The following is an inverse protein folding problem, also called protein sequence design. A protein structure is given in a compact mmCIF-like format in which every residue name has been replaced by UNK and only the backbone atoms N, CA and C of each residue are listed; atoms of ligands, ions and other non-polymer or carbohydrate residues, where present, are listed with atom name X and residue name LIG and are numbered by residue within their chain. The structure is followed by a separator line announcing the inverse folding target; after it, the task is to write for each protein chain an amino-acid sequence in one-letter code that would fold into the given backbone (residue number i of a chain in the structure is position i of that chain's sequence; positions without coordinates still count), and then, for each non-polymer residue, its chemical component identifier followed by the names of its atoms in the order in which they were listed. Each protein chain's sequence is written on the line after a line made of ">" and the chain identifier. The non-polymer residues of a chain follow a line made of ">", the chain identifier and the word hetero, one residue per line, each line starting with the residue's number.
data_IF_682167908168
#
_entry.id   IF_682167908168
#
_cell.length_a   1.000
_cell.length_b   1.000
_cell.length_c   1.000
_cell.angle_alpha   90.00
_cell.angle_beta   90.00
_cell.angle_gamma   90.00
#
_symmetry.space_group_name_H-M   'P 1'
#
loop_
_entity.id
_entity.type
_entity.pdbx_description
1 polymer ?
#
# COMPACT_ATOMS: atom_id res chain seq x y z
N UNK A 1 23.18 -8.66 -2.43
CA UNK A 1 22.65 -9.76 -1.83
C UNK A 1 20.64 -9.73 -1.84
N UNK A 2 20.08 -8.51 -1.39
CA UNK A 2 18.82 -7.85 -1.33
C UNK A 2 17.89 -9.03 -2.33
N UNK A 3 18.66 -8.63 -3.38
CA UNK A 3 17.73 -9.07 -4.87
C UNK A 3 17.66 -10.65 -4.56
N UNK A 4 18.66 -11.42 -4.28
CA UNK A 4 18.79 -12.89 -4.31
C UNK A 4 17.83 -13.31 -2.99
N UNK A 5 17.48 -12.59 -1.70
CA UNK A 5 16.82 -12.70 -0.91
C UNK A 5 15.31 -12.51 -1.66
N UNK A 6 15.03 -11.32 -2.40
CA UNK A 6 13.74 -11.50 -2.47
C UNK A 6 13.51 -12.78 -3.82
N UNK A 7 14.10 -12.84 -4.65
CA UNK A 7 13.90 -14.29 -5.09
C UNK A 7 13.85 -15.46 -4.78
N UNK A 8 14.29 -15.58 -3.16
CA UNK A 8 13.90 -16.77 -2.77
C UNK A 8 12.90 -16.26 -2.30
N UNK A 9 12.43 -15.93 -1.80
CA UNK A 9 10.99 -14.73 -1.14
C UNK A 9 9.88 -15.59 -2.36
N UNK A 10 10.02 -15.31 -3.12
CA UNK A 10 9.05 -15.45 -4.25
C UNK A 10 8.75 -16.57 -4.44
N UNK A 11 10.11 -17.51 -4.75
CA UNK A 11 10.31 -18.71 -4.70
C UNK A 11 9.17 -19.30 -3.60
N UNK A 12 9.57 -19.19 -2.47
CA UNK A 12 8.84 -19.83 -1.06
C UNK A 12 7.44 -19.62 -0.88
N UNK A 13 6.76 -18.17 -1.91
CA UNK A 13 5.97 -17.81 -1.69
C UNK A 13 4.93 -18.68 -3.30
N UNK A 14 5.67 -19.14 -4.17
CA UNK A 14 5.02 -20.52 -4.99
C UNK A 14 4.83 -21.48 -4.48
N UNK A 15 5.54 -22.36 -3.59
CA UNK A 15 5.63 -23.39 -3.51
C UNK A 15 5.25 -23.33 -2.47
N UNK A 16 4.35 -22.54 -1.58
CA UNK A 16 3.89 -22.63 -0.24
C UNK A 16 1.81 -22.08 -0.94
N UNK A 17 2.29 -21.67 -1.97
CA UNK A 17 1.19 -21.04 -2.39
C UNK A 17 -0.46 -22.31 -2.00
N UNK A 18 -1.54 -22.53 -1.85
CA UNK A 18 -1.92 -22.99 -1.37
C UNK A 18 -3.08 -22.83 -2.77
N UNK A 19 -3.66 -24.64 -3.09
CA UNK A 19 -4.74 -24.51 -4.44
C UNK A 19 -5.77 -24.54 -3.70
N UNK A 20 -6.80 -23.71 -4.51
CA UNK A 20 -8.36 -23.37 -4.09
C UNK A 20 -8.65 -22.06 -4.45
N UNK A 21 -10.15 -21.83 -4.71
CA UNK A 21 -10.88 -20.71 -4.31
C UNK A 21 -10.12 -19.37 -4.77
N UNK A 22 -10.02 -18.15 -5.85
CA UNK A 22 -9.14 -17.23 -5.13
C UNK A 22 -10.01 -16.11 -4.04
N UNK A 23 -11.37 -16.58 -4.45
CA UNK A 23 -12.23 -15.28 -3.39
C UNK A 23 -12.59 -16.51 -2.36
N UNK A 24 -12.92 -15.99 -0.96
CA UNK A 24 -14.02 -16.34 0.31
C UNK A 24 -15.45 -17.14 -0.13
N UNK A 25 -15.83 -17.67 0.29
CA UNK A 25 -17.37 -18.74 0.09
C UNK A 25 -18.16 -17.92 -0.10
N UNK A 26 -18.27 -16.81 0.67
CA UNK A 26 -19.16 -16.09 1.56
C UNK A 26 -18.79 -14.41 1.02
N UNK A 27 -19.19 -14.65 -0.40
CA UNK A 27 -19.47 -12.92 -1.36
C UNK A 27 -19.73 -12.00 -0.99
N UNK A 28 -20.11 -11.97 -0.02
CA UNK A 28 -21.29 -10.54 0.45
C UNK A 28 -19.66 -9.86 0.96
N UNK A 29 -19.11 -10.25 0.85
CA UNK A 29 -17.71 -9.05 1.73
C UNK A 29 -17.14 -8.81 0.71
N UNK A 30 -16.92 -9.67 -0.33
CA UNK A 30 -16.14 -9.36 -1.30
C UNK A 30 -15.99 -8.43 -2.40
N UNK A 31 -15.38 -7.45 -1.90
CA UNK A 31 -15.14 -6.17 -2.95
C UNK A 31 -15.40 -6.65 -4.66
N UNK A 32 -16.34 -6.17 -5.22
CA UNK A 32 -16.35 -6.46 -6.64
C UNK A 32 -14.84 -6.41 -7.33
N UNK A 33 -14.85 -6.70 -8.39
CA UNK A 33 -13.27 -6.71 -9.25
C UNK A 33 -13.39 -5.42 -9.93
N UNK A 34 -12.40 -4.53 -9.53
CA UNK A 34 -12.19 -3.37 -10.60
C UNK A 34 -12.83 -3.30 -11.48
N UNK A 35 -12.97 -3.89 -12.70
CA UNK A 35 -13.43 -4.07 -13.79
C UNK A 35 -14.99 -4.01 -13.69
N UNK A 36 -15.35 -4.60 -13.12
CA UNK A 36 -16.47 -4.40 -12.59
C UNK A 36 -17.38 -2.90 -11.94
N UNK A 37 -16.15 -2.22 -11.36
CA UNK A 37 -16.93 -1.16 -10.69
C UNK A 37 -16.72 0.22 -11.42
N UNK A 38 -15.81 0.23 -12.70
CA UNK A 38 -15.17 1.19 -13.68
C UNK A 38 -16.28 0.82 -14.43
N UNK A 39 -17.60 2.06 -14.26
CA UNK A 39 -18.16 2.37 -14.95
C UNK A 39 -17.84 2.72 -16.79
N UNK A 40 -17.49 1.97 -17.77
CA UNK A 40 -16.51 2.45 -18.51
C UNK A 40 -17.11 3.45 -19.70
N UNK A 41 -16.27 4.59 -19.58
CA UNK A 41 -15.89 4.78 -20.93
C UNK A 41 -15.66 4.17 -22.27
N UNK A 42 -15.16 2.99 -21.88
CA UNK A 42 -14.57 2.15 -23.40
C UNK A 42 -15.06 1.85 -24.01
N UNK A 43 -15.23 2.17 -25.31
CA UNK A 43 -15.73 2.47 -26.71
C UNK A 43 -16.00 1.15 -27.36
N UNK A 44 -14.90 -0.11 -26.78
CA UNK A 44 -14.76 -0.88 -27.07
C UNK A 44 -15.35 -2.80 -26.96
N UNK A 45 -16.31 -1.98 -25.77
CA UNK A 45 -17.40 -3.32 -25.75
C UNK A 45 -16.99 -4.27 -25.05
N UNK A 46 -15.56 -4.55 -24.60
CA UNK A 46 -15.07 -5.79 -23.99
C UNK A 46 -15.15 -6.24 -22.60
N UNK A 47 -15.70 -4.94 -22.07
CA UNK A 47 -16.20 -5.23 -20.55
C UNK A 47 -17.50 -5.63 -20.46
N UNK A 48 -17.65 -7.09 -19.88
CA UNK A 48 -18.44 -7.75 -19.44
C UNK A 48 -19.07 -7.44 -18.30
N UNK A 49 -20.57 -6.83 -17.87
CA UNK A 49 -21.28 -6.52 -16.64
C UNK A 49 -20.76 -5.47 -15.84
N UNK A 50 -21.82 -4.89 -15.89
CA UNK A 50 -21.54 -3.52 -14.46
C UNK A 50 -21.98 -4.34 -13.17
N UNK A 51 -21.18 -4.05 -12.24
CA UNK A 51 -21.48 -4.74 -10.77
C UNK A 51 -22.94 -4.45 -10.64
N UNK A 52 -23.20 -5.36 -10.34
CA UNK A 52 -24.88 -5.40 -9.54
C UNK A 52 -24.92 -4.28 -8.53
N UNK A 53 -26.34 -4.22 -8.34
CA UNK A 53 -26.88 -3.21 -7.53
C UNK A 53 -26.29 -3.97 -5.92
N UNK A 54 -26.42 -4.88 -5.93
CA UNK A 54 -26.36 -5.54 -4.24
C UNK A 54 -24.85 -5.78 -4.10
N UNK A 55 -23.99 -5.92 -5.05
CA UNK A 55 -22.36 -5.81 -4.76
C UNK A 55 -21.43 -4.30 -4.79
N UNK A 56 -22.57 -3.17 -5.32
CA UNK A 56 -22.26 -1.95 -4.76
C UNK A 56 -22.50 -1.17 -3.94
N UNK A 57 -23.47 -1.91 -3.29
CA UNK A 57 -24.44 -1.44 -1.58
C UNK A 57 -23.42 -2.55 -0.33
N UNK A 58 -22.96 -3.79 -0.52
CA UNK A 58 -21.50 -4.38 0.11
C UNK A 58 -20.63 -3.52 -0.11
N UNK A 59 -20.28 -2.80 -0.78
CA UNK A 59 -18.91 -2.24 -0.99
C UNK A 59 -18.81 -0.77 -0.34
N UNK A 60 -19.92 -0.33 -0.31
CA UNK A 60 -20.64 0.87 0.18
C UNK A 60 -20.80 0.69 1.70
N UNK A 61 -21.13 -0.64 2.23
CA UNK A 61 -21.50 -0.72 3.50
C UNK A 61 -19.78 -1.28 4.09
N UNK A 62 -19.16 -1.65 3.42
CA UNK A 62 -17.54 -2.20 3.88
C UNK A 62 -16.86 -1.17 4.20
N UNK A 63 -16.94 -0.26 3.13
CA UNK A 63 -15.93 1.13 2.96
C UNK A 63 -16.69 2.14 4.24
N UNK A 64 -17.95 2.25 4.17
CA UNK A 64 -18.15 3.75 5.27
C UNK A 64 -18.41 3.01 6.36
N UNK A 65 -18.86 2.01 6.89
CA UNK A 65 -19.71 1.49 7.85
C UNK A 65 -18.37 0.76 8.64
N UNK A 66 -17.39 0.45 8.40
CA UNK A 66 -16.13 0.13 9.19
C UNK A 66 -15.99 0.95 10.36
N UNK A 67 -16.49 0.94 11.95
CA UNK A 67 -15.74 1.43 13.32
C UNK A 67 -14.89 0.85 13.76
N UNK A 68 -13.78 1.46 13.46
CA UNK A 68 -12.98 0.81 14.72
C UNK A 68 -13.00 0.98 16.33
N UNK A 69 -12.40 -0.04 16.99
CA UNK A 69 -12.57 0.19 18.16
C UNK A 69 -11.62 1.46 19.27
N UNK A 70 -12.41 2.05 19.85
CA UNK A 70 -11.36 3.04 20.33
C UNK A 70 -10.33 2.78 21.09
N UNK A 71 -9.20 3.36 20.84
CA UNK A 71 -7.89 2.87 21.36
C UNK A 71 -6.48 3.34 20.15
N UNK A 72 -5.56 2.80 20.53
CA UNK A 72 -4.07 3.34 19.64
C UNK A 72 -3.73 2.10 19.18
N UNK A 73 -2.83 2.22 18.25
CA UNK A 73 -1.78 1.20 17.59
C UNK A 73 -0.89 2.01 16.53
N UNK A 74 0.08 0.79 17.09
CA UNK A 74 1.45 0.94 15.97
C UNK A 74 1.53 0.04 15.33
N UNK A 75 1.75 0.13 13.80
CA UNK A 75 2.52 -1.13 13.40
C UNK A 75 3.47 -1.20 12.36
N UNK A 76 4.48 -1.68 12.46
CA UNK A 76 5.75 -1.20 11.52
C UNK A 76 5.72 -2.65 10.67
N UNK A 77 5.99 -2.16 9.46
CA UNK A 77 6.02 -3.54 8.50
C UNK A 77 7.37 -3.08 7.56
N UNK A 78 8.00 -4.30 7.05
CA UNK A 78 9.36 -4.15 6.06
C UNK A 78 8.90 -3.59 4.53
N UNK A 79 9.17 -2.29 4.30
CA UNK A 79 8.87 -1.85 3.08
C UNK A 79 10.10 -2.15 1.75
N UNK A 80 9.72 -1.94 0.85
CA UNK A 80 11.11 -2.14 -0.02
C UNK A 80 11.95 -0.82 0.05
N UNK A 81 11.60 0.07 0.41
CA UNK A 81 12.74 1.34 0.65
C UNK A 81 13.38 0.99 2.52
N UNK A 82 12.58 0.39 3.36
CA UNK A 82 13.04 0.42 4.54
C UNK A 82 11.44 -0.08 5.50
N UNK A 83 11.78 0.67 6.96
CA UNK A 83 10.61 0.21 7.63
C UNK A 83 9.44 1.17 7.54
N UNK A 84 8.19 1.22 7.14
CA UNK A 84 6.96 1.79 7.19
C UNK A 84 5.92 1.59 8.15
N UNK A 85 5.62 2.45 9.23
CA UNK A 85 4.97 2.59 10.17
C UNK A 85 4.23 3.15 9.87
N UNK A 86 2.68 2.76 10.69
CA UNK A 86 1.58 3.39 10.93
C UNK A 86 1.11 3.71 12.29
N UNK A 87 0.74 4.80 12.41
CA UNK A 87 0.09 4.89 14.23
C UNK A 87 -1.16 5.77 13.72
N UNK A 88 -2.02 4.97 14.57
CA UNK A 88 -3.28 5.43 14.48
C UNK A 88 -3.68 5.74 16.10
N UNK A 89 -4.85 6.30 15.59
CA UNK A 89 -5.90 6.69 17.35
C UNK A 89 -7.10 6.96 17.03
N UNK A 90 -8.18 5.78 16.89
CA UNK A 90 -9.49 5.78 16.78
C UNK A 90 -9.81 6.10 18.07
N UNK A 91 -10.91 6.65 18.24
CA UNK A 91 -12.43 7.00 19.13
C UNK A 91 -13.63 6.32 18.92
N UNK A 92 -13.65 5.02 18.05
CA UNK A 92 -14.66 4.12 17.67
C UNK A 92 -15.44 4.71 16.72
N UNK A 93 -15.86 5.94 16.20
CA UNK A 93 -15.88 5.99 14.40
C UNK A 93 -15.42 5.22 13.68
N UNK A 94 -15.80 6.08 12.31
CA UNK A 94 -15.54 5.40 10.72
C UNK A 94 -14.03 5.97 10.48
N UNK A 95 -13.65 7.28 10.93
CA UNK A 95 -12.51 7.60 10.97
C UNK A 95 -11.64 8.00 12.01
N UNK A 96 -10.07 7.67 11.38
CA UNK A 96 -9.10 7.97 12.46
C UNK A 96 -9.28 9.47 13.06
N UNK A 97 -8.90 9.19 14.40
CA UNK A 97 -8.97 10.88 15.13
C UNK A 97 -7.43 11.33 14.57
N UNK A 98 -6.56 10.56 14.50
CA UNK A 98 -5.19 11.10 14.18
C UNK A 98 -4.40 9.49 13.62
N UNK A 99 -3.78 9.99 12.29
CA UNK A 99 -2.94 8.83 11.51
C UNK A 99 -1.67 9.50 11.14
N UNK A 100 -0.41 9.16 11.46
CA UNK A 100 0.35 9.46 11.50
C UNK A 100 1.56 8.13 10.49
N UNK A 101 1.98 8.53 9.51
CA UNK A 101 2.44 7.89 8.78
C UNK A 101 4.32 7.93 8.58
N UNK A 102 4.79 7.02 9.41
CA UNK A 102 6.46 7.14 9.11
C UNK A 102 6.85 6.10 7.97
N UNK A 103 7.40 7.34 7.29
CA UNK A 103 7.76 6.59 5.78
C UNK A 103 9.44 6.52 6.02
N UNK A 104 9.91 5.78 5.18
CA UNK A 104 11.22 5.26 4.91
C UNK A 104 12.37 6.34 4.60
N UNK A 105 11.48 6.56 3.01
CA UNK A 105 12.53 7.77 2.16
C UNK A 105 12.57 9.20 2.79
N UNK A 106 11.31 9.73 3.96
CA UNK A 106 11.69 11.08 4.97
C UNK A 106 12.79 10.71 6.35
N UNK A 107 12.66 9.32 6.12
CA UNK A 107 13.96 9.46 7.18
C UNK A 107 15.43 8.96 6.70
N UNK A 108 15.40 8.61 5.71
CA UNK A 108 16.53 8.14 4.32
C UNK A 108 16.93 9.77 4.10
N UNK A 109 16.28 10.35 3.61
CA UNK A 109 17.08 11.71 3.27
C UNK A 109 17.60 12.02 3.79
N UNK A 110 17.55 12.34 5.09
CA UNK A 110 18.07 12.69 6.06
C UNK A 110 19.79 12.73 6.31
N UNK A 111 19.79 11.34 5.54
CA UNK A 111 21.21 11.61 5.38
C UNK A 111 22.13 12.19 3.91
N UNK A 112 21.11 12.72 2.87
CA UNK A 112 21.53 13.16 1.64
C UNK A 112 23.04 14.49 2.20
N UNK A 113 22.27 15.44 3.11
CA UNK A 113 23.40 16.52 3.45
C UNK A 113 24.76 15.71 3.96
N UNK A 114 24.79 14.66 4.46
CA UNK A 114 26.16 13.84 4.98
C UNK A 114 27.05 13.03 4.09
N UNK A 115 26.39 12.75 3.24
CA UNK A 115 26.73 12.02 2.24
C UNK A 115 27.79 12.73 0.96
N UNK A 116 26.65 14.03 0.53
CA UNK A 116 27.10 15.25 -0.30
C UNK A 116 28.33 16.02 0.71
N UNK A 117 28.41 15.80 1.79
CA UNK A 117 29.80 16.63 2.14
C UNK A 117 31.02 16.51 1.62
N UNK A 118 31.83 17.10 0.99
CA UNK A 118 32.85 17.24 0.69
C UNK A 118 33.25 16.55 -1.13
N UNK A 119 31.88 16.29 -1.55
CA UNK A 119 32.08 15.24 -3.14
C UNK A 119 31.49 16.33 -4.19
N UNK A 120 31.95 16.34 -5.19
CA UNK A 120 31.52 17.28 -6.78
C UNK A 120 29.97 17.48 -6.35
N UNK A 121 29.35 18.81 -6.83
CA UNK A 121 28.24 18.59 -7.73
C UNK A 121 27.38 18.06 -8.40
N UNK A 122 28.51 17.10 -9.30
CA UNK A 122 27.48 16.33 -10.25
C UNK A 122 27.71 14.54 -9.65
N UNK A 123 27.96 14.59 -8.25
CA UNK A 123 27.64 13.08 -7.21
C UNK A 123 27.14 13.47 -6.60
N UNK A 124 25.99 14.51 -6.40
CA UNK A 124 24.66 14.30 -5.75
C UNK A 124 23.49 13.74 -6.25
N UNK A 125 23.59 13.69 -7.67
CA UNK A 125 22.52 13.19 -8.80
C UNK A 125 23.17 11.58 -8.36
N UNK A 126 24.03 10.97 -8.34
CA UNK A 126 24.31 9.13 -8.11
C UNK A 126 23.96 9.30 -6.58
N UNK A 127 24.14 10.29 -5.34
CA UNK A 127 23.85 9.55 -3.74
C UNK A 127 22.75 9.92 -3.81
N UNK A 128 21.86 10.90 -4.64
CA UNK A 128 20.14 10.94 -4.68
C UNK A 128 19.86 9.76 -5.28
N UNK A 129 20.12 9.02 -5.90
CA UNK A 129 19.69 7.62 -6.52
C UNK A 129 20.14 6.92 -5.86
N UNK A 130 21.15 6.57 -4.82
CA UNK A 130 21.71 5.86 -4.03
C UNK A 130 20.98 5.46 -2.73
N UNK A 131 20.39 6.53 -2.53
CA UNK A 131 18.96 6.81 -1.24
C UNK A 131 17.79 6.11 -1.67
N UNK A 132 17.35 6.07 -3.34
CA UNK A 132 15.90 5.51 -3.45
C UNK A 132 14.90 6.10 -3.61
N UNK A 133 14.95 6.80 -2.75
CA UNK A 133 13.43 8.19 -2.51
C UNK A 133 12.91 8.24 -3.15
N UNK A 134 11.50 8.20 -2.44
CA UNK A 134 9.87 8.52 -3.36
C UNK A 134 9.37 9.79 -3.17
N UNK A 135 9.00 10.83 -3.88
CA UNK A 135 8.98 12.10 -3.05
C UNK A 135 7.41 12.00 -2.65
N UNK A 136 6.28 10.87 -3.02
CA UNK A 136 5.01 11.21 -2.22
C UNK A 136 5.41 10.14 -0.93
N UNK A 137 6.61 9.98 -0.96
CA UNK A 137 6.52 9.00 0.78
C UNK A 137 7.33 10.62 1.78
N UNK A 138 8.28 11.06 1.33
CA UNK A 138 9.08 12.21 2.00
C UNK A 138 7.47 13.33 2.07
N UNK A 139 6.42 13.17 0.95
CA UNK A 139 5.62 14.52 1.55
C UNK A 139 4.00 14.27 2.12
N UNK A 140 4.09 12.60 2.22
CA UNK A 140 2.85 12.33 2.77
C UNK A 140 1.80 12.77 2.85
#
# INVERSE_FOLDING_TARGET
>A
EEMRQSARIIKQAFDKLPQGEIYAEDRRFVLPPRERVVTSHDKEGVYPQQASMEEVIAQFKVVTDMKMPAGMAYRAVEGAKGELGFYLVSDGGNMARRLRARSPSFNNLQALAEMARGGLIYDLIAVIASLDFVMGEVDR
#
